data_IF_914075545833
#
_entry.id   IF_914075545833
#
_cell.length_a   1.000
_cell.length_b   1.000
_cell.length_c   1.000
_cell.angle_alpha   90.00
_cell.angle_beta   90.00
_cell.angle_gamma   90.00
#
_symmetry.space_group_name_H-M   'P 1'
#
loop_
_entity.id
_entity.type
_entity.pdbx_description
1 polymer ?
#
# COMPACT_ATOMS: atom_id res chain seq x y z
N UNK A 1 -11.83 -10.84 6.22
CA UNK A 1 -10.76 -10.50 7.61
C UNK A 1 -10.05 -9.27 6.67
N UNK A 2 -9.44 -8.50 7.26
CA UNK A 2 -9.02 -7.22 6.86
C UNK A 2 -7.69 -7.52 7.05
N UNK A 3 -6.63 -6.72 5.69
CA UNK A 3 -5.31 -6.32 5.90
C UNK A 3 -4.97 -4.90 6.13
N UNK A 4 -3.75 -4.93 6.60
CA UNK A 4 -3.75 -3.14 7.20
C UNK A 4 -2.10 -3.35 6.48
N UNK A 5 -2.01 -2.51 5.66
CA UNK A 5 -1.27 -1.80 4.84
C UNK A 5 -0.31 -0.79 5.51
N UNK A 6 0.87 -0.70 5.52
CA UNK A 6 1.80 0.02 5.89
C UNK A 6 2.94 0.31 5.27
N UNK A 7 2.76 1.69 5.01
CA UNK A 7 3.84 2.34 4.55
C UNK A 7 5.23 2.72 5.00
N UNK A 8 6.33 1.44 4.86
CA UNK A 8 7.45 1.58 5.15
C UNK A 8 8.70 2.09 4.41
N UNK A 9 8.67 2.94 3.20
CA UNK A 9 9.84 3.28 2.41
C UNK A 9 8.83 4.73 1.94
N UNK A 10 10.03 5.38 1.19
CA UNK A 10 9.50 6.53 0.72
C UNK A 10 8.89 6.18 -0.58
N UNK A 11 8.05 6.97 -1.28
CA UNK A 11 7.46 7.52 -2.62
C UNK A 11 8.29 8.05 -3.22
N UNK A 12 9.22 8.86 -2.55
CA UNK A 12 10.29 9.94 -3.40
C UNK A 12 10.52 8.94 -4.86
N UNK A 13 10.92 8.04 -4.47
CA UNK A 13 12.14 7.07 -5.36
C UNK A 13 11.18 5.79 -5.77
N UNK A 14 9.94 6.20 -6.22
CA UNK A 14 8.91 4.87 -6.49
C UNK A 14 8.17 5.40 -7.81
N UNK A 15 8.09 5.14 -8.70
CA UNK A 15 7.70 4.64 -10.38
C UNK A 15 6.39 5.89 -10.23
N UNK A 16 5.63 6.13 -10.93
CA UNK A 16 4.94 7.19 -10.93
C UNK A 16 3.58 5.96 -10.87
N UNK A 17 3.80 5.30 -11.69
CA UNK A 17 2.52 3.63 -10.99
C UNK A 17 2.49 3.42 -9.67
N UNK A 18 3.53 3.18 -9.03
CA UNK A 18 3.62 2.82 -7.82
C UNK A 18 3.35 4.18 -6.90
N UNK A 19 3.46 5.15 -7.43
CA UNK A 19 2.79 6.43 -6.25
C UNK A 19 1.61 6.64 -6.27
N UNK A 20 0.42 6.10 -7.45
CA UNK A 20 -0.68 6.48 -7.93
C UNK A 20 -1.17 5.21 -7.25
N UNK A 21 -0.75 3.89 -7.06
CA UNK A 21 -1.18 3.12 -6.45
C UNK A 21 -0.84 3.28 -4.97
N UNK A 22 -0.24 4.04 -4.01
CA UNK A 22 -0.63 4.08 -3.14
C UNK A 22 -1.01 4.99 -2.62
N UNK A 23 -1.54 6.01 -3.72
CA UNK A 23 -2.27 7.46 -3.17
C UNK A 23 -3.69 6.73 -3.17
N UNK A 24 -4.25 5.91 -3.76
CA UNK A 24 -5.73 5.31 -4.46
C UNK A 24 -5.76 4.75 -3.07
N UNK A 25 -4.96 3.69 -2.80
CA UNK A 25 -4.83 2.93 -1.07
C UNK A 25 -4.62 3.63 0.03
N UNK A 26 -4.65 5.39 -0.07
CA UNK A 26 -4.60 6.58 1.11
C UNK A 26 -2.95 6.78 1.51
N UNK A 27 -2.39 6.11 1.08
CA UNK A 27 -0.98 6.21 1.55
C UNK A 27 -0.19 7.30 0.99
N UNK A 28 0.46 8.17 1.75
CA UNK A 28 1.22 9.06 0.84
C UNK A 28 2.39 9.24 1.51
N UNK A 29 2.71 9.12 2.43
CA UNK A 29 4.25 9.48 3.07
C UNK A 29 4.41 7.84 4.23
N UNK A 30 5.73 7.98 4.09
CA UNK A 30 6.25 6.71 5.34
C UNK A 30 5.46 6.83 6.79
N UNK A 31 5.37 5.78 7.01
CA UNK A 31 4.30 5.63 8.67
C UNK A 31 2.88 5.71 8.26
N UNK A 32 2.31 6.33 7.69
CA UNK A 32 0.71 5.63 6.79
C UNK A 32 0.75 4.44 6.94
N UNK A 33 -0.83 4.12 7.62
CA UNK A 33 -1.13 2.85 7.39
C UNK A 33 -2.82 2.53 7.24
N UNK A 34 -3.23 2.13 6.61
CA UNK A 34 -4.64 1.87 6.43
C UNK A 34 -5.13 0.48 6.55
N UNK A 35 -5.96 -0.04 7.13
CA UNK A 35 -6.66 -1.08 7.18
C UNK A 35 -8.13 -1.09 6.04
N UNK A 36 -7.93 -2.56 5.37
CA UNK A 36 -8.49 -2.44 3.82
C UNK A 36 -8.83 -3.90 4.12
N UNK A 37 -10.38 -4.18 3.34
CA UNK A 37 -11.21 -5.23 3.41
C UNK A 37 -10.43 -6.34 2.34
N UNK A 38 -10.31 -7.32 2.51
CA UNK A 38 -9.07 -8.35 1.69
C UNK A 38 -10.38 -8.43 -0.01
N UNK A 39 -9.74 -8.34 -1.00
CA UNK A 39 -10.45 -8.44 -2.19
C UNK A 39 -9.24 -8.53 -3.61
N UNK A 40 -9.50 -9.03 -4.40
CA UNK A 40 -8.95 -8.97 -5.86
C UNK A 40 -8.56 -7.34 -5.67
N UNK A 41 -8.65 -6.31 -6.26
CA UNK A 41 -8.70 -4.61 -6.54
C UNK A 41 -7.44 -4.47 -5.43
N UNK A 42 -7.60 -4.88 -3.81
CA UNK A 42 -6.38 -4.77 -2.78
C UNK A 42 -5.61 -5.41 -2.79
N UNK A 43 -5.58 -6.69 -3.44
CA UNK A 43 -4.66 -7.48 -3.63
C UNK A 43 -3.56 -7.32 -4.65
N UNK A 44 -4.24 -7.07 -5.82
CA UNK A 44 -3.27 -6.28 -6.91
C UNK A 44 -2.64 -5.28 -6.82
N UNK A 45 -3.15 -4.24 -6.03
CA UNK A 45 -2.66 -2.88 -5.78
C UNK A 45 -1.31 -2.94 -4.86
N UNK A 46 -1.33 -3.91 -4.05
CA UNK A 46 -0.47 -4.00 -3.06
C UNK A 46 0.73 -4.99 -3.86
N UNK A 47 0.14 -5.66 -4.24
CA UNK A 47 1.06 -6.01 -5.34
C UNK A 47 2.13 -5.61 -6.34
N UNK A 48 1.96 -4.44 -6.80
CA UNK A 48 2.51 -3.04 -7.01
C UNK A 48 3.67 -2.73 -6.37
N UNK A 49 3.01 -2.45 -5.23
CA UNK A 49 3.87 -1.71 -3.99
C UNK A 49 4.22 -2.60 -2.77
N UNK A 50 4.43 -4.18 -3.02
CA UNK A 50 5.01 -5.17 -1.83
C UNK A 50 6.29 -4.28 -1.64
N UNK A 51 6.77 -4.18 -2.13
CA UNK A 51 8.10 -3.74 -1.76
C UNK A 51 8.73 -2.06 -0.91
N UNK A 52 7.34 -2.10 -1.07
CA UNK A 52 7.37 -0.46 -0.52
C UNK A 52 6.41 -0.37 0.74
N UNK A 53 5.69 -1.26 1.03
CA UNK A 53 4.44 -1.48 2.44
C UNK A 53 4.67 -2.68 3.26
N UNK A 54 4.15 -2.89 4.09
CA UNK A 54 4.09 -4.23 5.07
C UNK A 54 2.83 -4.04 5.26
N UNK A 55 2.21 -5.64 4.70
CA UNK A 55 0.84 -5.78 4.76
C UNK A 55 1.17 -6.61 5.85
N UNK A 56 0.11 -6.58 7.12
CA UNK A 56 -0.47 -7.41 7.99
C UNK A 56 -1.77 -8.22 7.86
N UNK A 57 -2.17 -8.82 8.30
CA UNK A 57 -3.68 -9.43 8.47
C UNK A 57 -4.24 -8.78 9.87
N UNK A 58 -5.44 -8.75 10.09
CA UNK A 58 -5.62 -7.85 11.16
C UNK A 58 -7.05 -8.60 11.45
#
# INVERSE_FOLDING_TARGET
MAKKVTLVKSLICAKPNQKATAASLGLKKIGDSITHEEGKVIDGKIKVISHLVKVETV
#
